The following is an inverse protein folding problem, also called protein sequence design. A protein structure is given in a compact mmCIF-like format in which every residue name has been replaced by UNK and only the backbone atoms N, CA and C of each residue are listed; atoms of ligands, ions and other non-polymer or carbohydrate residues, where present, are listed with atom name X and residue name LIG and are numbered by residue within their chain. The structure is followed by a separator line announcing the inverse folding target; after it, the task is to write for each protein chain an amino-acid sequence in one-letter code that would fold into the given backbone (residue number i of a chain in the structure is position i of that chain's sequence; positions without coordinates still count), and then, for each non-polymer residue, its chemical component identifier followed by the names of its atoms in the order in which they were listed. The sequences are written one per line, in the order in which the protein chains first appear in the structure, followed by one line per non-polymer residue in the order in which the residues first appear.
data_IF_288418165611
#
_entry.id   IF_288418165611
#
_cell.length_a   1.000
_cell.length_b   1.000
_cell.length_c   1.000
_cell.angle_alpha   90.00
_cell.angle_beta   90.00
_cell.angle_gamma   90.00
#
_symmetry.space_group_name_H-M   'P 1'
#
loop_
_entity.id
_entity.type
_entity.pdbx_description
1 polymer ?
#
# COMPACT_ATOMS: atom_id res chain seq x y z
N UNK A 1 23.18 8.69 0.24
CA UNK A 1 22.96 7.05 0.98
C UNK A 1 23.66 6.23 0.42
N UNK A 2 24.38 5.63 0.55
CA UNK A 2 25.24 4.50 -0.08
C UNK A 2 23.94 3.18 0.59
N UNK A 3 24.00 2.28 -0.83
CA UNK A 3 22.84 1.33 0.27
C UNK A 3 23.89 0.38 0.62
N UNK A 4 25.07 -0.01 0.85
CA UNK A 4 26.04 -0.60 2.14
C UNK A 4 25.46 -0.81 2.73
N UNK A 5 24.88 0.60 3.76
CA UNK A 5 24.48 1.38 4.55
C UNK A 5 23.18 1.24 5.37
N UNK A 6 22.29 0.35 4.22
CA UNK A 6 20.50 0.13 4.20
C UNK A 6 20.43 -1.12 5.18
N UNK A 7 19.47 -0.60 6.42
CA UNK A 7 19.31 -1.67 7.28
C UNK A 7 18.77 -3.09 6.73
N UNK A 8 18.80 -3.98 7.15
CA UNK A 8 18.03 -5.09 6.68
C UNK A 8 16.55 -4.83 6.54
N UNK A 9 15.35 -5.47 5.55
CA UNK A 9 14.17 -5.31 5.10
C UNK A 9 13.09 -5.84 6.58
N UNK A 10 13.67 -6.85 7.52
CA UNK A 10 13.35 -7.32 8.85
C UNK A 10 13.49 -5.96 10.14
N UNK A 11 14.13 -5.30 9.78
CA UNK A 11 14.21 -4.37 10.77
C UNK A 11 13.45 -2.67 10.57
N UNK A 12 12.62 -2.83 9.44
CA UNK A 12 11.81 -2.14 9.45
C UNK A 12 10.61 -2.07 10.41
N UNK A 13 10.04 -1.18 11.05
CA UNK A 13 9.17 -1.54 11.97
C UNK A 13 8.10 -1.53 11.52
N UNK A 14 7.07 -2.27 12.30
CA UNK A 14 5.64 -2.69 11.84
C UNK A 14 5.04 -3.57 12.95
N UNK A 15 3.42 -3.95 12.47
CA UNK A 15 2.39 -4.62 13.85
C UNK A 15 3.29 -5.87 12.63
N UNK A 16 3.08 -6.88 13.60
CA UNK A 16 3.33 -8.20 13.40
C UNK A 16 2.39 -9.10 12.95
N UNK A 17 2.35 -9.90 12.55
CA UNK A 17 0.74 -10.92 11.87
C UNK A 17 -0.17 -10.85 12.61
N UNK A 18 -0.11 -11.17 13.71
CA UNK A 18 -1.17 -11.19 14.54
C UNK A 18 -1.53 -10.39 15.28
N UNK A 19 -1.04 -9.46 15.44
CA UNK A 19 -1.25 -8.00 16.16
C UNK A 19 -2.19 -7.39 14.80
N UNK A 20 -2.11 -7.44 13.71
CA UNK A 20 -2.51 -6.72 12.73
C UNK A 20 -3.94 -7.73 12.41
N UNK A 21 -3.95 -8.87 12.61
CA UNK A 21 -5.16 -9.52 12.31
C UNK A 21 -5.96 -9.23 13.57
N UNK A 22 -5.34 -9.32 14.68
CA UNK A 22 -6.34 -8.90 16.10
C UNK A 22 -6.85 -7.14 15.70
N UNK A 23 -6.22 -6.50 15.46
CA UNK A 23 -6.70 -4.77 15.74
C UNK A 23 -7.74 -5.09 14.58
N UNK A 24 -8.56 -5.79 13.41
CA UNK A 24 -9.14 -5.59 13.05
C UNK A 24 -10.92 -6.27 13.29
N UNK A 25 -10.07 -7.81 14.18
CA UNK A 25 -11.44 -8.73 14.62
C UNK A 25 -12.39 -7.69 15.22
N UNK A 26 -13.38 -8.38 16.15
CA UNK A 26 -13.93 -7.29 17.18
C UNK A 26 -13.93 -7.01 18.41
N UNK A 27 -13.67 -5.67 18.08
CA UNK A 27 -13.17 -5.23 19.66
C UNK A 27 -12.28 -4.70 19.07
N UNK A 28 -11.10 -4.90 17.81
CA UNK A 28 -9.71 -4.54 17.72
C UNK A 28 -10.07 -3.17 17.30
N UNK A 29 -8.90 -2.28 17.55
CA UNK A 29 -8.91 -1.01 17.39
C UNK A 29 -8.75 -0.07 15.81
N UNK A 30 -8.96 -1.00 14.74
CA UNK A 30 -8.83 -0.81 13.42
C UNK A 30 -10.73 -0.97 12.80
N UNK A 31 -11.50 -1.92 13.53
CA UNK A 31 -12.42 -2.38 13.30
C UNK A 31 -13.02 -0.93 12.94
N UNK A 32 -14.05 -0.56 11.85
CA UNK A 32 -14.55 0.16 11.44
C UNK A 32 -13.96 1.60 11.03
N UNK A 33 -12.43 1.84 11.21
CA UNK A 33 -11.62 2.77 10.99
C UNK A 33 -11.50 3.15 9.83
N UNK A 34 -11.97 4.19 9.35
CA UNK A 34 -11.55 5.08 8.06
C UNK A 34 -10.00 4.78 8.24
N UNK A 35 -10.12 4.14 7.18
CA UNK A 35 -8.73 3.64 6.28
C UNK A 35 -7.56 4.87 6.47
N UNK A 36 -7.69 5.69 6.28
CA UNK A 36 -6.64 7.03 6.61
C UNK A 36 -6.32 7.28 7.89
N UNK A 37 -7.35 7.33 8.46
CA UNK A 37 -7.16 7.25 10.20
C UNK A 37 -5.92 6.12 10.93
N UNK A 38 -6.39 4.87 10.30
CA UNK A 38 -5.39 3.54 10.55
C UNK A 38 -4.12 4.32 9.79
N UNK A 39 -3.64 4.31 9.08
CA UNK A 39 -2.78 5.05 8.48
C UNK A 39 -1.66 6.31 9.33
N UNK A 40 -2.49 7.01 10.12
CA UNK A 40 -1.52 7.99 10.49
C UNK A 40 -1.69 7.35 11.88
N UNK A 41 -2.41 6.36 12.73
CA UNK A 41 -2.18 5.68 13.60
C UNK A 41 -1.12 4.68 13.38
N UNK A 42 -0.79 4.29 12.62
CA UNK A 42 0.18 3.15 12.15
C UNK A 42 1.32 4.12 11.88
N UNK A 43 1.36 5.54 11.79
CA UNK A 43 2.50 6.79 11.31
C UNK A 43 3.02 6.72 12.71
N UNK A 44 1.83 6.95 13.72
CA UNK A 44 2.45 7.39 14.99
C UNK A 44 3.15 6.43 16.01
N UNK A 45 2.81 5.23 15.67
CA UNK A 45 3.31 3.72 16.35
C UNK A 45 4.60 3.66 16.08
N UNK A 46 4.99 3.72 14.45
CA UNK A 46 5.74 3.25 14.05
C UNK A 46 6.91 4.13 13.31
N UNK A 47 6.35 5.50 13.07
CA UNK A 47 7.47 6.18 12.32
C UNK A 47 6.96 6.41 10.75
N UNK A 48 7.37 7.12 10.29
CA UNK A 48 7.62 7.57 8.79
C UNK A 48 7.18 6.81 7.73
N UNK A 49 8.11 5.07 7.88
CA UNK A 49 8.18 4.58 7.01
C UNK A 49 8.08 3.49 8.19
N UNK A 50 6.91 2.41 7.49
CA UNK A 50 6.49 1.11 8.47
C UNK A 50 6.45 -0.33 7.46
N UNK A 51 6.44 -1.61 7.86
CA UNK A 51 5.64 -2.69 7.24
C UNK A 51 4.69 -3.02 7.73
N UNK A 52 3.13 -3.11 6.96
CA UNK A 52 2.17 -4.04 6.72
C UNK A 52 2.33 -5.49 6.58
N UNK A 53 2.72 -6.16 7.34
CA UNK A 53 2.36 -7.73 7.10
C UNK A 53 1.10 -7.87 6.09
N UNK A 54 1.24 -8.66 5.13
CA UNK A 54 0.16 -9.16 4.36
C UNK A 54 -0.30 -10.74 5.30
N UNK A 55 -1.78 -11.30 4.91
CA UNK A 55 -2.01 -12.06 5.90
C UNK A 55 -2.09 -13.29 4.27
N UNK A 56 -2.19 -12.54 3.27
CA UNK A 56 -2.30 -14.04 1.80
C UNK A 56 -1.12 -13.83 1.09
N UNK A 57 -0.95 -12.43 0.76
CA UNK A 57 -0.29 -12.16 -0.16
C UNK A 57 1.56 -11.44 0.14
N UNK A 58 1.67 -10.58 -0.38
CA UNK A 58 3.51 -9.62 -0.40
C UNK A 58 3.16 -8.77 0.60
N UNK A 59 3.64 -8.69 2.04
CA UNK A 59 4.11 -7.73 2.58
C UNK A 59 4.08 -6.16 1.82
N UNK A 60 3.87 -4.88 2.76
CA UNK A 60 3.87 -3.78 2.02
C UNK A 60 4.91 -2.96 2.73
N UNK A 61 5.50 -1.86 2.33
CA UNK A 61 6.10 -0.97 3.01
C UNK A 61 5.64 0.05 2.58
N UNK A 62 5.07 0.98 3.65
CA UNK A 62 4.66 2.14 3.61
C UNK A 62 5.59 3.26 3.72
N UNK A 63 5.77 4.46 2.87
CA UNK A 63 6.12 5.58 3.79
C UNK A 63 4.96 6.59 3.54
N UNK A 64 5.13 7.49 5.13
CA UNK A 64 4.01 9.06 5.21
C UNK A 64 5.38 10.16 4.58
N UNK A 65 6.38 10.21 4.34
CA UNK A 65 7.59 11.19 4.29
C UNK A 65 7.39 11.49 2.95
N UNK A 66 6.56 12.47 2.34
CA UNK A 66 6.33 13.06 0.90
C UNK A 66 7.98 13.15 0.08
N UNK A 67 9.17 13.14 1.19
CA UNK A 67 10.47 13.53 0.37
C UNK A 67 10.74 11.93 -0.14
N UNK A 68 10.45 10.70 0.64
CA UNK A 68 10.48 9.52 0.02
C UNK A 68 9.94 9.51 -1.34
N UNK A 69 9.00 9.79 -1.52
CA UNK A 69 8.41 9.72 -3.34
C UNK A 69 8.63 9.63 -4.11
N UNK A 70 9.85 10.96 -4.16
CA UNK A 70 10.80 10.70 -5.49
C UNK A 70 11.88 9.89 -5.60
N UNK A 71 12.25 9.66 -4.77
CA UNK A 71 13.49 8.34 -4.33
C UNK A 71 12.71 7.28 -4.62
N UNK A 72 11.74 6.76 -4.47
CA UNK A 72 10.74 5.85 -4.76
C UNK A 72 10.66 5.87 -6.03
N UNK A 73 9.87 6.88 -6.83
CA UNK A 73 9.58 6.85 -8.01
C UNK A 73 10.65 6.37 -9.24
N UNK A 74 11.94 7.25 -9.01
CA UNK A 74 13.08 7.61 -9.49
C UNK A 74 13.98 5.91 -9.72
N UNK A 75 13.25 4.89 -8.49
CA UNK A 75 14.09 3.43 -8.35
C UNK A 75 13.20 2.68 -8.40
N UNK A 76 11.92 2.36 -9.11
CA UNK A 76 11.30 1.28 -9.45
C UNK A 76 11.55 0.47 -10.52
N UNK A 77 12.58 0.86 -11.31
CA UNK A 77 13.04 0.15 -12.58
C UNK A 77 12.39 0.47 -13.75
N UNK A 78 13.23 0.00 -14.84
CA UNK A 78 12.47 0.24 -15.89
C UNK A 78 11.01 -0.27 -16.40
N UNK A 79 10.82 -1.31 -15.75
CA UNK A 79 9.46 -1.62 -15.68
C UNK A 79 8.50 -1.84 -14.46
N UNK A 80 8.26 -0.01 -13.56
CA UNK A 80 7.16 -0.03 -12.78
C UNK A 80 6.07 -1.52 -12.54
N UNK A 81 5.77 -1.63 -11.94
CA UNK A 81 4.35 -2.55 -11.78
C UNK A 81 3.44 -1.56 -11.04
N UNK A 82 2.25 -0.49 -11.79
CA UNK A 82 1.38 -0.43 -11.57
C UNK A 82 0.24 -0.65 -11.09
N UNK A 83 -0.08 -0.95 -10.06
CA UNK A 83 -1.14 -1.60 -9.82
C UNK A 83 -2.63 -0.81 -9.93
N UNK A 84 -3.30 -1.19 -11.02
CA UNK A 84 -4.46 -0.05 -10.91
C UNK A 84 -5.25 -0.56 -10.03
N UNK A 85 -6.72 -0.17 -10.09
CA UNK A 85 -7.67 -0.50 -9.16
C UNK A 85 -8.49 -1.85 -9.59
N UNK A 86 -8.07 -2.65 -9.66
CA UNK A 86 -8.63 -4.10 -10.68
C UNK A 86 -10.51 -3.95 -10.64
N UNK A 87 -11.20 -3.31 -9.07
CA UNK A 87 -12.74 -3.05 -9.04
C UNK A 87 -13.10 -2.30 -10.06
N UNK A 88 -12.56 -1.50 -10.27
CA UNK A 88 -12.65 0.36 -11.33
C UNK A 88 -12.27 -0.31 -12.89
N UNK A 89 -11.20 -1.82 -13.15
CA UNK A 89 -10.81 -2.26 -14.41
C UNK A 89 -12.44 -3.09 -14.73
N UNK A 90 -12.83 -3.97 -13.55
CA UNK A 90 -14.01 -4.63 -14.02
C UNK A 90 -15.08 -4.01 -13.97
N UNK A 91 -15.35 -2.90 -13.50
CA UNK A 91 -16.92 -1.97 -13.87
C UNK A 91 -16.55 -1.42 -15.10
N UNK A 92 -15.55 -1.07 -15.39
CA UNK A 92 -15.17 -0.28 -17.05
C UNK A 92 -15.21 -1.61 -18.05
N UNK A 93 -14.69 -2.60 -17.87
CA UNK A 93 -15.28 -3.62 -18.66
C UNK A 93 -17.00 -4.21 -18.74
N UNK A 94 -16.79 -4.53 -17.95
CA UNK A 94 -18.20 -5.01 -17.09
C UNK A 94 -19.24 -4.60 -17.44
N UNK A 95 -19.78 -2.96 -16.74
CA UNK A 95 -21.01 -2.08 -16.39
C UNK A 95 -20.26 -1.12 -17.05
N UNK A 96 -19.86 -0.61 -17.52
CA UNK A 96 -19.53 0.69 -18.58
C UNK A 96 -19.17 0.26 -19.83
N UNK A 97 -19.23 -1.10 -20.61
CA UNK A 97 -18.61 -1.16 -21.81
C UNK A 97 -18.60 -0.42 -22.71
N UNK A 98 -19.99 0.08 -22.85
CA UNK A 98 -20.86 1.20 -23.89
C UNK A 98 -20.03 2.12 -23.76
N UNK A 99 -19.55 2.93 -22.74
CA UNK A 99 -18.39 4.37 -22.70
C UNK A 99 -17.27 4.41 -22.98
N UNK A 100 -16.90 2.62 -22.76
CA UNK A 100 -15.00 3.10 -22.59
C UNK A 100 -14.73 1.70 -23.72
N UNK A 101 -15.50 1.00 -24.60
CA UNK A 101 -15.19 0.26 -25.69
C UNK A 101 -14.44 -0.68 -25.48
N UNK A 102 -14.23 -1.28 -24.61
CA UNK A 102 -13.20 -1.99 -24.03
C UNK A 102 -11.62 -1.73 -23.91
N UNK A 103 -11.94 -0.44 -23.76
CA UNK A 103 -10.55 0.47 -23.69
C UNK A 103 -10.16 1.13 -22.00
N UNK A 104 -9.34 0.85 -21.22
CA UNK A 104 -9.34 0.71 -19.94
C UNK A 104 -9.14 2.76 -19.96
N UNK A 105 -9.00 3.70 -21.18
CA UNK A 105 -8.65 5.22 -20.84
C UNK A 105 -7.81 5.35 -20.71
N UNK A 106 -7.51 7.18 -19.93
CA UNK A 106 -5.86 7.40 -19.77
C UNK A 106 -5.37 6.97 -17.65
N UNK A 107 -6.68 6.32 -17.60
CA UNK A 107 -6.27 5.99 -16.19
C UNK A 107 -6.17 4.36 -15.65
N UNK A 108 -5.61 3.81 -16.90
CA UNK A 108 -5.25 2.29 -16.61
C UNK A 108 -3.40 2.28 -16.35
N UNK A 109 -3.08 1.32 -15.33
CA UNK A 109 -1.63 1.42 -14.82
C UNK A 109 -1.72 -0.26 -15.36
#
# INVERSE_FOLDING_TARGET
MRLEEAKPYADIPGPSKLQLIRAFLPGGRYKNLPVHEMFLDMNRQYGSIFRMPSVAGTDMVLTMNPQDYEIVFRNEGQYPHRRSFEVMDYFKKVHRREIFDGYDGLTSG
#
